data_IF_847844456680
#
_entry.id   IF_847844456680
#
_cell.length_a   1.000
_cell.length_b   1.000
_cell.length_c   1.000
_cell.angle_alpha   90.00
_cell.angle_beta   90.00
_cell.angle_gamma   90.00
#
_symmetry.space_group_name_H-M   'P 1'
#
loop_
_entity.id
_entity.type
_entity.pdbx_description
1 polymer ?
#
# COMPACT_ATOMS: atom_id res chain seq x y z
N UNK A 1 8.20 -28.17 -13.63
CA UNK A 1 7.45 -27.64 -12.87
C UNK A 1 6.90 -25.99 -13.56
N UNK A 2 5.76 -26.10 -13.96
CA UNK A 2 4.71 -25.00 -14.02
C UNK A 2 4.43 -24.23 -13.22
N UNK A 3 5.12 -22.98 -13.63
CA UNK A 3 4.36 -22.03 -12.00
C UNK A 3 2.91 -21.82 -13.03
N UNK A 4 2.04 -21.94 -11.70
CA UNK A 4 0.61 -21.48 -12.07
C UNK A 4 0.51 -19.61 -13.18
N UNK A 5 0.14 -19.58 -14.23
CA UNK A 5 -0.20 -18.41 -14.73
C UNK A 5 -1.42 -17.73 -14.57
N UNK A 6 -2.19 -17.84 -13.32
CA UNK A 6 -3.24 -17.49 -13.42
C UNK A 6 -3.02 -16.50 -11.86
N UNK A 7 -3.17 -15.00 -12.22
CA UNK A 7 -2.71 -13.82 -11.54
C UNK A 7 -3.49 -13.74 -10.85
N UNK A 8 -4.27 -12.55 -9.95
CA UNK A 8 -3.54 -12.98 -8.69
C UNK A 8 -3.42 -14.34 -7.96
N UNK A 9 -4.81 -14.97 -8.04
CA UNK A 9 -5.49 -16.15 -7.46
C UNK A 9 -5.32 -17.24 -8.72
N UNK A 10 -4.60 -18.09 -8.06
CA UNK A 10 -5.04 -19.70 -9.28
C UNK A 10 -6.05 -20.07 -9.22
N UNK A 11 -6.62 -19.74 -8.10
CA UNK A 11 -8.27 -20.15 -8.41
C UNK A 11 -9.14 -19.58 -9.12
N UNK A 12 -8.98 -18.19 -8.88
CA UNK A 12 -9.21 -16.84 -9.95
C UNK A 12 -9.26 -15.95 -10.96
N UNK A 13 -8.38 -16.67 -11.75
CA UNK A 13 -7.76 -16.28 -12.65
C UNK A 13 -7.91 -15.03 -13.66
N UNK A 14 -7.44 -13.89 -13.44
CA UNK A 14 -8.06 -12.58 -14.30
C UNK A 14 -8.70 -11.80 -12.78
N UNK A 15 -9.18 -11.60 -11.87
CA UNK A 15 -9.39 -10.88 -10.96
C UNK A 15 -8.62 -10.52 -9.87
N UNK A 16 -8.24 -9.13 -9.88
CA UNK A 16 -7.38 -7.95 -9.23
C UNK A 16 -7.24 -8.63 -7.68
N UNK A 17 -6.52 -7.58 -7.26
CA UNK A 17 -6.00 -7.93 -5.45
C UNK A 17 -7.21 -7.27 -4.85
N UNK A 18 -7.62 -6.52 -5.47
CA UNK A 18 -8.72 -6.09 -4.38
C UNK A 18 -10.55 -5.49 -5.49
N UNK A 19 -10.52 -7.26 -5.59
CA UNK A 19 -11.37 -6.88 -6.80
C UNK A 19 -13.23 -6.98 -6.37
N UNK A 20 -13.25 -6.32 -5.11
CA UNK A 20 -14.40 -5.57 -4.58
C UNK A 20 -14.82 -4.18 -4.87
N UNK A 21 -13.32 -3.53 -5.63
CA UNK A 21 -13.56 -2.00 -5.93
C UNK A 21 -12.91 -1.94 -6.90
N UNK A 22 -13.61 -0.95 -7.87
CA UNK A 22 -13.58 -0.35 -9.12
C UNK A 22 -12.04 0.20 -9.25
N UNK A 23 -11.51 0.36 -10.12
CA UNK A 23 -10.16 1.24 -10.28
C UNK A 23 -9.30 0.92 -11.64
N UNK A 24 -8.51 1.61 -11.65
CA UNK A 24 -7.20 1.61 -12.53
C UNK A 24 -6.09 0.38 -11.67
N UNK A 25 -5.39 -0.64 -13.36
CA UNK A 25 -4.74 -1.65 -12.41
C UNK A 25 -3.66 -1.68 -13.55
N UNK A 26 -2.60 -1.79 -13.44
CA UNK A 26 -1.60 -2.61 -14.59
C UNK A 26 -1.57 -3.75 -14.63
N UNK A 27 -1.50 -4.02 -16.16
CA UNK A 27 -1.19 -5.43 -16.15
C UNK A 27 -0.42 -6.03 -17.03
N UNK A 28 0.70 -6.81 -17.15
CA UNK A 28 1.24 -7.21 -18.19
C UNK A 28 0.97 -7.94 -19.30
N UNK A 29 0.46 -7.74 -20.34
CA UNK A 29 -0.06 -8.41 -21.22
C UNK A 29 0.83 -9.66 -22.51
N UNK A 30 2.25 -9.55 -21.75
CA UNK A 30 3.37 -10.10 -22.81
C UNK A 30 4.24 -10.63 -21.61
N UNK A 31 4.09 -11.40 -20.32
CA UNK A 31 4.95 -11.27 -19.41
C UNK A 31 6.17 -12.28 -19.87
N UNK A 32 6.10 -13.32 -20.75
CA UNK A 32 7.08 -14.03 -21.26
C UNK A 32 8.14 -13.65 -22.30
N UNK A 33 7.40 -12.19 -23.41
CA UNK A 33 8.12 -11.90 -24.03
C UNK A 33 9.34 -10.61 -23.72
N UNK A 34 8.64 -9.52 -23.93
CA UNK A 34 9.16 -7.89 -24.03
C UNK A 34 8.91 -7.72 -22.32
N UNK A 35 7.80 -7.97 -22.24
CA UNK A 35 7.18 -7.11 -20.72
C UNK A 35 6.34 -6.01 -21.68
N UNK A 36 4.83 -6.00 -21.41
CA UNK A 36 3.78 -5.03 -22.55
C UNK A 36 2.78 -4.51 -21.03
N UNK A 37 3.35 -3.67 -20.03
CA UNK A 37 2.46 -3.03 -19.07
C UNK A 37 1.12 -1.93 -19.79
N UNK A 38 0.34 -2.29 -19.42
CA UNK A 38 -1.43 -1.60 -19.87
C UNK A 38 -2.31 -1.55 -18.93
N UNK A 39 -2.70 0.01 -18.82
CA UNK A 39 -3.71 0.06 -17.59
C UNK A 39 -4.91 0.00 -17.82
N UNK A 40 -5.80 -0.74 -17.54
CA UNK A 40 -7.18 -1.55 -17.69
C UNK A 40 -7.87 -0.80 -16.53
N UNK A 41 -9.01 -1.52 -16.73
CA UNK A 41 -10.21 -0.29 -15.09
C UNK A 41 -10.69 -2.02 -15.04
N UNK A 42 -10.58 -2.27 -13.61
CA UNK A 42 -11.66 -3.41 -13.18
C UNK A 42 -13.30 -2.86 -12.53
N UNK A 43 -14.00 -3.30 -13.06
CA UNK A 43 -15.80 -2.95 -12.39
C UNK A 43 -16.21 -4.00 -11.90
N UNK A 44 -16.20 -3.75 -10.42
CA UNK A 44 -16.07 -4.73 -9.41
C UNK A 44 -17.65 -5.72 -9.15
N UNK A 45 -18.50 -4.45 -9.55
CA UNK A 45 -20.00 -5.24 -9.80
C UNK A 45 -20.42 -6.22 -10.53
N UNK A 46 -19.52 -6.04 -11.70
CA UNK A 46 -19.45 -6.76 -13.15
C UNK A 46 -18.35 -7.74 -13.01
N UNK A 47 -17.22 -7.67 -12.11
CA UNK A 47 -16.05 -8.63 -12.48
C UNK A 47 -15.94 -9.00 -13.62
N UNK A 48 -15.26 -7.46 -14.29
CA UNK A 48 -15.09 -7.85 -15.60
C UNK A 48 -13.90 -6.68 -15.95
N UNK A 49 -12.71 -6.47 -16.97
CA UNK A 49 -12.18 -5.77 -17.19
C UNK A 49 -12.67 -5.01 -18.26
N UNK A 50 -11.75 -3.26 -18.67
CA UNK A 50 -12.30 -2.51 -19.27
C UNK A 50 -11.21 -1.92 -19.53
N UNK A 51 -11.13 -1.43 -20.92
CA UNK A 51 -9.66 -0.38 -21.69
C UNK A 51 -10.30 0.49 -20.98
N UNK A 52 -11.45 1.66 -20.70
CA UNK A 52 -11.98 2.46 -20.48
C UNK A 52 -12.42 2.92 -19.32
N UNK A 53 -12.41 4.21 -18.65
CA UNK A 53 -12.91 4.22 -17.16
C UNK A 53 -14.91 4.71 -17.26
N UNK A 54 -15.43 4.66 -18.58
CA UNK A 54 -16.21 4.88 -18.83
C UNK A 54 -17.81 4.03 -18.35
N UNK A 55 -18.39 3.97 -17.13
CA UNK A 55 -19.66 2.94 -16.78
C UNK A 55 -20.91 3.26 -17.04
N UNK A 56 -20.63 4.01 -18.69
CA UNK A 56 -21.90 3.78 -18.90
C UNK A 56 -21.69 3.34 -20.87
N UNK A 57 -20.67 2.45 -20.81
CA UNK A 57 -20.03 1.28 -21.58
C UNK A 57 -19.68 0.26 -21.30
N UNK A 58 -20.59 -0.51 -20.51
CA UNK A 58 -20.01 -1.96 -20.85
C UNK A 58 -21.58 -2.74 -21.79
N UNK A 59 -20.87 -3.92 -21.87
CA UNK A 59 -20.00 -5.21 -21.69
C UNK A 59 -19.57 -5.25 -23.20
N UNK A 60 -19.74 -4.67 -24.34
CA UNK A 60 -19.19 -5.42 -25.55
C UNK A 60 -17.84 -5.87 -25.64
N UNK A 61 -16.80 -4.85 -24.96
CA UNK A 61 -15.42 -4.99 -24.93
C UNK A 61 -14.67 -5.06 -23.76
N UNK A 62 -16.08 -5.86 -23.10
CA UNK A 62 -15.43 -6.28 -21.81
C UNK A 62 -14.35 -7.47 -21.89
N UNK A 63 -13.50 -7.65 -21.02
CA UNK A 63 -12.08 -8.91 -21.34
C UNK A 63 -12.55 -9.87 -20.11
N UNK A 64 -12.81 -10.91 -20.56
CA UNK A 64 -13.01 -12.04 -19.43
C UNK A 64 -12.12 -13.28 -19.21
N UNK A 65 -12.15 -14.22 -18.52
CA UNK A 65 -11.09 -15.18 -18.32
C UNK A 65 -10.17 -15.70 -19.46
N UNK A 66 -10.72 -15.82 -20.89
CA UNK A 66 -10.32 -16.73 -22.18
C UNK A 66 -9.26 -14.95 -22.77
N UNK A 67 -9.55 -14.09 -22.64
CA UNK A 67 -8.70 -12.43 -22.88
C UNK A 67 -7.38 -12.55 -22.01
N UNK A 68 -7.50 -12.90 -20.99
CA UNK A 68 -6.60 -12.78 -20.30
C UNK A 68 -5.52 -13.56 -19.74
N UNK A 69 -5.99 -15.08 -21.05
CA UNK A 69 -4.48 -15.95 -20.80
C UNK A 69 -3.84 -15.51 -21.24
N UNK A 70 -2.70 -15.87 -20.38
CA UNK A 70 -0.96 -15.27 -20.92
C UNK A 70 -0.61 -14.33 -20.56
N UNK A 71 -1.70 -13.03 -19.12
CA UNK A 71 -1.08 -12.00 -19.16
C UNK A 71 -1.09 -12.08 -17.43
N UNK A 72 -0.01 -11.29 -16.71
CA UNK A 72 -0.19 -11.01 -15.36
C UNK A 72 -0.70 -9.65 -14.64
N UNK A 73 -0.97 -9.60 -13.52
CA UNK A 73 -1.64 -8.86 -13.06
C UNK A 73 -0.02 -8.18 -12.38
N UNK A 74 -0.02 -7.18 -12.45
CA UNK A 74 0.92 -6.19 -12.01
C UNK A 74 0.57 -5.05 -10.97
N UNK A 75 -0.31 -4.38 -10.48
CA UNK A 75 -1.19 -3.94 -9.84
C UNK A 75 -1.76 -2.52 -9.77
N UNK A 76 -2.30 -2.20 -8.29
CA UNK A 76 -3.23 -1.39 -8.62
C UNK A 76 -2.58 0.44 -9.10
N UNK A 77 -3.33 0.91 -9.80
CA UNK A 77 -3.12 2.28 -10.24
C UNK A 77 -3.60 3.14 -8.95
N UNK A 78 -2.51 3.44 -8.10
CA UNK A 78 -2.57 4.35 -6.62
C UNK A 78 -3.06 6.07 -7.38
N UNK A 79 -4.50 6.18 -6.67
CA UNK A 79 -4.44 7.74 -7.19
C UNK A 79 -3.68 8.50 -6.32
N UNK A 80 -2.84 10.16 -6.37
CA UNK A 80 -2.42 10.70 -5.13
C UNK A 80 -3.30 10.92 -4.10
N UNK A 81 -4.57 10.61 -4.22
CA UNK A 81 -5.35 10.64 -2.92
C UNK A 81 -5.10 9.87 -1.82
N UNK A 82 -4.94 8.41 -2.48
CA UNK A 82 -5.08 7.21 -1.93
C UNK A 82 -3.27 6.89 -1.16
N UNK A 83 -2.43 7.27 -2.47
CA UNK A 83 -0.93 7.26 -1.99
C UNK A 83 -0.59 8.01 -0.86
N UNK A 84 -1.54 9.42 -0.66
CA UNK A 84 -1.52 10.31 0.87
C UNK A 84 -2.11 10.02 1.55
N UNK A 85 -3.24 9.14 1.59
CA UNK A 85 -4.19 8.97 2.50
C UNK A 85 -2.90 7.63 3.13
N UNK A 86 -2.25 6.96 2.59
CA UNK A 86 -1.98 5.45 2.74
C UNK A 86 -0.42 5.98 4.00
N UNK A 87 0.43 7.42 3.53
CA UNK A 87 1.64 8.03 3.80
C UNK A 87 1.07 8.20 4.93
N UNK A 88 -0.28 8.80 5.42
CA UNK A 88 -1.06 10.02 6.58
C UNK A 88 -0.87 8.41 7.64
N UNK A 89 -1.86 7.50 7.12
CA UNK A 89 -1.75 5.98 7.93
C UNK A 89 -0.40 5.31 8.70
N UNK A 90 0.75 5.22 7.46
CA UNK A 90 1.78 4.81 8.30
C UNK A 90 2.41 5.95 8.82
N UNK A 91 2.15 7.45 8.75
CA UNK A 91 2.29 8.29 10.08
C UNK A 91 1.96 8.30 11.18
N UNK A 92 0.94 8.40 11.27
CA UNK A 92 0.63 7.31 12.58
C UNK A 92 0.73 6.26 13.08
N UNK A 93 0.84 5.38 12.27
CA UNK A 93 1.97 4.02 12.93
C UNK A 93 2.73 4.35 13.40
N UNK A 94 3.75 5.14 12.68
CA UNK A 94 5.01 5.58 13.43
C UNK A 94 5.03 6.20 14.27
N UNK A 95 3.94 7.10 14.50
CA UNK A 95 3.87 8.08 15.84
C UNK A 95 3.47 7.27 16.54
N UNK A 96 2.72 6.18 17.05
CA UNK A 96 2.18 5.32 17.68
C UNK A 96 3.29 4.21 18.31
N UNK A 97 4.37 3.59 17.42
CA UNK A 97 4.97 3.11 17.75
C UNK A 97 6.18 3.81 18.60
N UNK A 98 6.33 5.09 18.43
CA UNK A 98 7.52 5.82 18.82
C UNK A 98 6.82 6.27 19.84
N UNK A 99 5.75 6.74 20.49
CA UNK A 99 4.59 6.93 22.10
C UNK A 99 5.20 5.61 22.91
N UNK A 100 5.05 4.50 22.26
CA UNK A 100 5.13 2.94 23.01
C UNK A 100 6.33 3.17 23.88
N UNK A 101 7.97 3.55 22.66
CA UNK A 101 8.91 3.59 23.67
C UNK A 101 9.46 4.30 24.44
N UNK A 102 8.27 5.64 23.78
CA UNK A 102 8.71 6.94 24.80
C UNK A 102 8.01 7.00 25.89
N UNK A 103 6.77 6.07 26.53
CA UNK A 103 6.38 5.85 27.59
C UNK A 103 7.10 4.91 28.85
N UNK A 104 7.92 3.71 27.51
CA UNK A 104 8.65 3.31 28.35
C UNK A 104 10.25 3.43 28.52
N UNK A 105 10.85 4.49 27.99
CA UNK A 105 11.46 5.52 28.71
C UNK A 105 11.18 6.29 29.62
N UNK A 106 9.86 6.63 29.68
CA UNK A 106 9.69 7.49 30.98
C UNK A 106 9.54 6.72 31.98
N UNK A 107 8.81 5.76 32.02
CA UNK A 107 8.71 4.42 33.33
C UNK A 107 10.50 4.22 33.83
N UNK A 108 11.21 4.26 33.07
CA UNK A 108 12.73 3.77 33.36
C UNK A 108 13.45 5.38 33.88
N UNK A 109 12.82 6.59 33.33
CA UNK A 109 13.45 7.30 33.65
C UNK A 109 12.83 7.89 35.68
N UNK A 110 11.48 7.56 35.56
CA UNK A 110 11.01 7.79 37.10
C UNK A 110 11.14 6.25 38.15
N UNK A 111 11.89 5.10 37.70
CA UNK A 111 12.58 4.30 38.07
C UNK A 111 13.64 4.02 38.49
N UNK A 112 14.45 5.44 37.86
CA UNK A 112 16.52 5.42 38.14
C UNK A 112 16.60 5.79 39.58
N UNK A 113 17.47 5.06 39.88
CA UNK A 113 17.61 5.39 41.14
C UNK A 113 19.11 6.36 41.18
N UNK A 114 19.82 6.68 40.54
CA UNK A 114 21.18 7.19 40.12
C UNK A 114 20.63 8.42 39.10
N UNK A 115 21.88 9.86 39.48
CA UNK A 115 21.79 11.20 38.40
C UNK A 115 22.24 10.62 37.51
N UNK A 116 23.32 9.42 36.65
CA UNK A 116 23.37 9.45 35.30
C UNK A 116 22.62 8.27 34.83
N UNK A 117 21.80 7.61 35.58
CA UNK A 117 20.49 6.84 34.86
C UNK A 117 19.80 7.41 34.26
N UNK A 118 19.33 9.08 35.06
CA UNK A 118 18.00 10.02 34.71
C UNK A 118 18.81 10.55 33.62
N UNK A 119 20.04 11.28 33.56
CA UNK A 119 20.50 12.17 32.71
C UNK A 119 20.82 11.25 31.22
N UNK A 120 20.94 10.18 30.98
CA UNK A 120 20.69 8.68 30.02
C UNK A 120 19.19 9.04 29.50
N UNK A 121 18.57 8.61 30.48
CA UNK A 121 17.07 8.52 30.13
C UNK A 121 16.38 10.02 29.60
N UNK A 122 16.91 10.87 30.34
CA UNK A 122 16.46 12.39 29.71
C UNK A 122 17.02 12.66 28.30
N UNK A 123 17.78 12.01 27.62
CA UNK A 123 18.82 12.47 26.50
C UNK A 123 17.49 11.25 25.81
N UNK A 124 17.50 10.18 25.64
CA UNK A 124 16.56 8.90 24.68
C UNK A 124 15.16 9.60 25.16
N UNK A 125 14.12 10.49 25.92
CA UNK A 125 12.92 11.06 25.91
C UNK A 125 13.08 12.52 24.89
N UNK A 126 14.34 13.15 25.34
CA UNK A 126 14.28 14.08 24.06
C UNK A 126 14.69 13.82 22.73
N UNK A 127 15.34 12.71 22.26
CA UNK A 127 15.65 11.70 20.91
C UNK A 127 14.05 11.53 20.63
N UNK A 128 13.43 11.25 21.60
CA UNK A 128 11.95 10.62 21.06
C UNK A 128 11.08 11.63 20.51
N UNK A 129 10.90 12.62 21.56
CA UNK A 129 9.76 13.77 21.15
C UNK A 129 10.42 14.37 19.82
N UNK A 130 11.98 14.97 19.76
CA UNK A 130 12.41 15.16 18.61
C UNK A 130 11.85 14.30 17.06
N UNK A 131 12.27 12.64 17.38
CA UNK A 131 11.94 12.22 16.10
C UNK A 131 10.48 11.76 16.12
N UNK A 132 9.69 12.02 16.60
CA UNK A 132 8.25 11.75 16.87
C UNK A 132 7.86 13.39 16.22
N UNK A 133 8.15 14.59 16.83
CA UNK A 133 7.48 15.92 15.75
C UNK A 133 8.31 15.60 14.66
N UNK A 134 9.35 15.36 13.87
CA UNK A 134 9.93 15.42 12.79
C UNK A 134 8.67 14.34 11.86
N UNK A 135 8.40 13.33 12.36
CA UNK A 135 7.77 12.24 11.51
C UNK A 135 6.12 13.10 11.50
N UNK A 136 6.04 13.95 12.18
CA UNK A 136 4.72 14.40 12.06
C UNK A 136 4.58 15.50 11.07
N UNK A 137 5.51 16.09 10.87
CA UNK A 137 6.00 16.82 9.62
C UNK A 137 6.56 16.41 8.72
N UNK A 138 6.81 15.52 8.33
CA UNK A 138 7.04 14.58 7.36
C UNK A 138 5.94 14.60 5.82
N UNK A 139 6.45 15.83 5.10
CA UNK A 139 5.83 16.31 3.79
C UNK A 139 5.27 17.26 4.33
N UNK A 140 5.48 18.40 4.90
CA UNK A 140 5.16 19.37 5.80
C UNK A 140 6.18 20.50 4.89
N UNK A 141 7.20 19.96 4.24
CA UNK A 141 7.98 21.09 4.00
C UNK A 141 7.70 21.01 2.16
N UNK A 142 7.23 21.95 1.99
CA UNK A 142 7.04 22.70 0.52
C UNK A 142 7.28 23.87 0.95
#
# INVERSE_FOLDING_TARGET
MTTPTNWPNPERPGVPMFPEKDGKHVIDVDPEGNGSDLVYYWIAEHQVWVEYENENEAPDDALDGYDLIGWAYVGPCLTPAQIAEMLAAERERCLAAFAEHGERAELAYRDSASDEEKQYRRGALNTFEKCRDEIRNLGGAS
#
